data_IF_971269746459
#
_entry.id   IF_971269746459
#
_cell.length_a   1.000
_cell.length_b   1.000
_cell.length_c   1.000
_cell.angle_alpha   90.00
_cell.angle_beta   90.00
_cell.angle_gamma   90.00
#
_symmetry.space_group_name_H-M   'P 1'
#
loop_
_entity.id
_entity.type
_entity.pdbx_description
1 polymer ?
#
# COMPACT_ATOMS: atom_id res chain seq x y z
N UNK A 1 22.90 -6.51 35.46
CA UNK A 1 23.06 -7.48 33.80
C UNK A 1 24.52 -7.08 34.31
N UNK A 2 24.89 -8.55 34.36
CA UNK A 2 26.54 -8.82 34.38
C UNK A 2 27.05 -8.42 33.61
N UNK A 3 28.00 -7.71 33.42
CA UNK A 3 29.35 -7.18 32.68
C UNK A 3 30.49 -8.42 32.27
N UNK A 4 29.85 -9.47 31.02
CA UNK A 4 30.86 -10.22 30.76
C UNK A 4 32.27 -9.42 30.44
N UNK A 5 33.03 -9.66 31.58
CA UNK A 5 34.85 -9.20 31.63
C UNK A 5 35.43 -10.17 30.93
N UNK A 6 35.07 -11.18 29.90
CA UNK A 6 35.61 -12.15 29.20
C UNK A 6 35.72 -11.55 27.81
N UNK A 7 37.03 -10.79 26.99
CA UNK A 7 37.08 -10.15 25.80
C UNK A 7 37.30 -11.41 24.80
N UNK A 8 38.01 -12.69 25.01
CA UNK A 8 38.21 -13.70 24.06
C UNK A 8 37.36 -14.74 24.35
N UNK A 9 36.92 -15.37 23.29
CA UNK A 9 36.06 -16.88 23.64
C UNK A 9 37.02 -17.74 22.74
N UNK A 10 37.59 -18.91 23.19
CA UNK A 10 38.43 -20.01 22.48
C UNK A 10 37.70 -20.93 21.92
N UNK A 11 37.32 -21.58 21.45
CA UNK A 11 36.68 -22.89 20.59
C UNK A 11 37.79 -23.93 19.92
N UNK A 12 36.96 -24.91 19.91
CA UNK A 12 37.67 -26.42 19.55
C UNK A 12 38.44 -26.03 17.85
N UNK A 13 40.00 -26.36 18.04
CA UNK A 13 40.46 -25.82 16.48
C UNK A 13 39.86 -25.85 15.55
N UNK A 14 39.76 -25.83 14.31
CA UNK A 14 39.51 -26.33 13.27
C UNK A 14 40.51 -26.88 12.64
N UNK A 15 40.66 -28.09 12.50
CA UNK A 15 42.03 -28.74 11.87
C UNK A 15 43.04 -28.17 12.80
N UNK A 16 44.27 -27.22 12.15
CA UNK A 16 45.25 -26.91 12.70
C UNK A 16 45.21 -25.22 12.81
N UNK A 17 43.67 -24.70 12.90
CA UNK A 17 43.57 -23.31 13.28
C UNK A 17 42.68 -23.22 14.37
N UNK A 18 43.05 -22.19 15.38
CA UNK A 18 42.23 -21.66 16.29
C UNK A 18 41.51 -20.95 16.05
N UNK A 19 40.27 -21.28 16.68
CA UNK A 19 39.10 -20.67 16.49
C UNK A 19 38.67 -19.75 17.79
N UNK A 20 38.99 -18.49 17.69
CA UNK A 20 38.73 -17.56 18.74
C UNK A 20 37.56 -16.16 18.17
N UNK A 21 36.49 -16.17 19.10
CA UNK A 21 36.18 -14.68 19.07
C UNK A 21 36.45 -13.87 19.77
N UNK A 22 35.99 -12.48 19.47
CA UNK A 22 36.64 -11.61 20.14
C UNK A 22 35.27 -10.34 20.00
N UNK A 23 35.16 -8.92 21.21
CA UNK A 23 34.29 -8.32 20.83
C UNK A 23 35.02 -7.13 21.30
N UNK A 24 35.89 -7.06 20.28
CA UNK A 24 36.66 -5.74 20.11
C UNK A 24 36.36 -5.15 18.46
N UNK A 25 34.76 -5.19 17.81
CA UNK A 25 34.65 -5.38 16.41
C UNK A 25 34.07 -3.45 16.54
N UNK A 26 34.24 -2.99 17.74
CA UNK A 26 33.60 -1.84 17.29
C UNK A 26 31.99 -1.62 17.41
N UNK A 27 31.33 -0.64 17.32
CA UNK A 27 30.00 -0.75 17.04
C UNK A 27 29.60 -1.18 15.21
N UNK A 28 29.02 -1.82 15.74
CA UNK A 28 28.74 -2.32 14.09
C UNK A 28 27.09 -2.33 14.41
N UNK A 29 26.30 -1.52 12.70
CA UNK A 29 25.21 -1.45 12.57
C UNK A 29 24.74 -2.91 11.45
N UNK A 30 23.80 -3.38 11.54
CA UNK A 30 23.25 -4.22 10.55
C UNK A 30 22.43 -3.81 9.41
N UNK A 31 22.13 -2.46 9.78
CA UNK A 31 21.02 -2.08 8.57
C UNK A 31 22.01 -0.93 8.12
N UNK A 32 23.11 -1.68 6.95
CA UNK A 32 23.85 -0.51 6.13
C UNK A 32 23.41 -0.21 5.02
N UNK A 33 22.62 -0.92 4.41
CA UNK A 33 21.89 -1.09 2.95
C UNK A 33 20.47 0.32 3.40
N UNK A 34 20.06 0.56 4.41
CA UNK A 34 18.99 1.66 4.73
C UNK A 34 19.65 2.86 4.06
N UNK A 35 21.12 3.15 3.82
CA UNK A 35 22.12 4.38 3.39
C UNK A 35 21.16 4.60 1.63
N UNK A 36 20.73 3.50 1.16
CA UNK A 36 20.08 3.58 -0.32
C UNK A 36 18.75 3.96 0.07
N UNK A 37 18.32 3.52 0.98
CA UNK A 37 16.64 3.97 1.41
C UNK A 37 17.29 5.91 1.79
N UNK A 38 17.79 6.15 2.01
CA UNK A 38 18.20 7.85 2.32
C UNK A 38 18.89 8.33 1.42
N UNK A 39 19.24 7.89 0.67
CA UNK A 39 19.15 8.39 -0.86
C UNK A 39 18.19 8.58 -1.81
N UNK A 40 17.28 7.52 -1.67
CA UNK A 40 15.91 7.55 -2.42
C UNK A 40 15.03 8.93 -2.11
N UNK A 41 15.27 8.88 -0.83
CA UNK A 41 14.49 9.91 -0.07
C UNK A 41 15.07 11.37 -0.20
N UNK A 42 15.93 11.68 -0.57
CA UNK A 42 16.48 12.71 -1.04
C UNK A 42 16.59 13.25 -2.30
N UNK A 43 16.84 12.03 -3.24
CA UNK A 43 15.41 12.28 -4.34
C UNK A 43 14.01 12.51 -4.64
N UNK A 44 13.30 11.84 -3.99
CA UNK A 44 11.80 11.81 -3.64
C UNK A 44 11.37 13.31 -2.94
N UNK A 45 12.48 13.75 -2.18
CA UNK A 45 12.10 14.61 -1.00
C UNK A 45 10.61 14.37 0.00
N UNK A 46 10.56 12.67 0.18
CA UNK A 46 9.80 12.70 0.68
C UNK A 46 9.08 12.50 2.13
N UNK A 47 10.39 12.57 3.10
CA UNK A 47 10.01 12.68 4.25
C UNK A 47 9.70 13.95 4.69
N UNK A 48 10.88 14.85 4.02
CA UNK A 48 10.31 16.46 4.26
C UNK A 48 9.06 16.70 3.60
N UNK A 49 8.40 16.64 3.11
CA UNK A 49 7.03 16.89 2.50
C UNK A 49 5.82 16.01 3.58
N UNK A 50 6.27 15.15 3.89
CA UNK A 50 5.95 13.97 4.72
C UNK A 50 5.13 14.70 6.12
N UNK A 51 6.63 14.76 6.78
CA UNK A 51 6.96 15.94 7.91
C UNK A 51 6.25 17.38 7.81
N UNK A 52 6.55 17.83 6.82
CA UNK A 52 5.57 19.04 6.75
C UNK A 52 4.09 18.77 6.46
N UNK A 53 3.51 17.59 6.38
CA UNK A 53 1.80 17.38 6.76
C UNK A 53 1.28 16.90 7.95
N UNK A 54 2.21 17.95 9.43
CA UNK A 54 2.54 17.47 10.49
C UNK A 54 2.18 19.29 11.02
N UNK A 55 1.05 19.43 11.64
CA UNK A 55 1.15 20.79 12.65
C UNK A 55 1.81 20.58 14.04
N UNK A 56 2.97 20.74 14.75
CA UNK A 56 3.79 20.90 15.78
C UNK A 56 3.04 22.02 16.93
N UNK A 57 2.43 21.79 17.62
CA UNK A 57 2.12 22.96 18.50
C UNK A 57 2.73 22.73 20.05
N UNK A 58 4.18 21.87 19.88
CA UNK A 58 5.07 22.18 21.38
C UNK A 58 5.47 23.89 21.15
N UNK A 59 6.07 23.89 22.12
CA UNK A 59 6.96 25.26 22.97
C UNK A 59 8.05 25.08 22.16
N UNK A 60 8.38 25.27 20.92
CA UNK A 60 9.37 25.64 20.54
C UNK A 60 10.76 25.74 20.71
N UNK A 61 11.09 26.12 22.16
CA UNK A 61 12.67 25.85 23.24
C UNK A 61 12.37 24.66 23.82
N UNK A 62 11.69 23.61 23.60
CA UNK A 62 11.65 22.76 24.47
C UNK A 62 11.27 21.56 23.04
N UNK A 63 11.65 21.39 22.05
CA UNK A 63 11.42 20.22 21.19
C UNK A 63 13.03 20.26 20.70
N UNK A 64 13.18 18.70 21.34
CA UNK A 64 14.54 17.77 21.53
C UNK A 64 14.71 17.33 20.11
N UNK A 65 13.21 17.09 19.62
CA UNK A 65 13.31 15.92 18.51
C UNK A 65 12.55 16.48 17.36
N UNK A 66 12.32 17.17 16.35
CA UNK A 66 12.11 17.62 15.23
C UNK A 66 10.62 16.72 14.74
N UNK A 67 9.96 17.03 14.00
CA UNK A 67 8.98 16.24 13.15
C UNK A 67 9.14 15.47 12.29
N UNK A 68 10.16 16.59 11.64
CA UNK A 68 11.09 15.21 10.74
C UNK A 68 12.06 14.09 10.87
N UNK A 69 12.80 14.80 12.04
CA UNK A 69 13.32 13.30 12.98
C UNK A 69 12.66 12.34 13.04
N UNK A 70 11.49 12.44 13.62
CA UNK A 70 10.75 11.51 14.31
C UNK A 70 9.86 10.77 13.24
N UNK A 71 9.25 11.71 12.25
CA UNK A 71 8.65 10.36 11.10
C UNK A 71 9.73 9.78 10.18
N UNK A 72 10.88 10.34 9.92
CA UNK A 72 12.09 9.77 8.72
C UNK A 72 11.94 8.37 10.43
N UNK A 73 12.43 8.33 11.55
CA UNK A 73 13.06 7.69 12.09
C UNK A 73 12.08 6.31 12.07
N UNK A 74 10.42 6.69 12.40
CA UNK A 74 9.14 5.85 12.02
C UNK A 74 9.79 5.59 10.79
N UNK A 75 9.03 6.03 9.49
CA UNK A 75 9.37 5.28 8.32
C UNK A 75 10.15 4.75 8.30
N UNK A 76 11.94 4.71 8.31
CA UNK A 76 12.81 3.76 8.12
C UNK A 76 12.50 2.73 9.13
N UNK A 77 12.41 2.69 10.39
CA UNK A 77 11.93 1.92 11.20
C UNK A 77 11.21 0.23 10.52
N UNK A 78 9.92 1.02 9.80
CA UNK A 78 9.06 0.37 9.31
C UNK A 78 9.76 -0.19 7.74
N UNK A 79 10.52 0.01 7.49
CA UNK A 79 11.00 -0.14 6.49
C UNK A 79 11.66 -1.30 6.19
N UNK A 80 12.87 -0.92 7.46
CA UNK A 80 13.18 -2.36 7.78
C UNK A 80 12.99 -3.02 8.52
N UNK A 81 11.54 -3.56 8.87
CA UNK A 81 11.55 -4.69 9.64
C UNK A 81 10.54 -3.86 11.05
N UNK A 82 11.19 -2.79 11.37
CA UNK A 82 10.42 -2.63 13.31
C UNK A 82 9.32 -1.93 12.97
N UNK A 83 8.33 -2.64 13.64
CA UNK A 83 6.96 -2.25 13.71
C UNK A 83 6.85 -1.35 15.69
N UNK A 84 7.43 -1.91 16.25
CA UNK A 84 7.17 -1.90 17.46
C UNK A 84 7.87 -0.67 18.01
N UNK A 85 7.27 0.54 18.21
CA UNK A 85 7.87 1.49 19.25
C UNK A 85 9.13 0.80 20.10
N UNK A 86 8.44 0.01 21.11
CA UNK A 86 9.71 -0.71 22.53
C UNK A 86 10.81 -0.68 21.07
N UNK A 87 10.71 -1.02 19.66
CA UNK A 87 12.58 -1.21 18.95
C UNK A 87 13.35 -0.42 19.05
N UNK A 88 12.33 0.66 19.04
CA UNK A 88 13.01 2.00 19.36
C UNK A 88 14.29 2.62 20.44
N UNK A 89 13.86 1.73 21.99
CA UNK A 89 14.88 1.78 22.10
C UNK A 89 15.82 1.74 22.62
N UNK A 90 16.52 0.96 21.07
CA UNK A 90 18.01 0.35 20.81
C UNK A 90 17.44 0.95 19.66
N UNK A 91 17.07 1.07 18.67
CA UNK A 91 17.38 1.83 17.26
C UNK A 91 18.05 3.57 17.35
N UNK A 92 17.14 4.23 18.63
CA UNK A 92 17.65 5.14 18.66
C UNK A 92 19.15 6.03 19.37
N UNK A 93 19.74 4.83 19.68
CA UNK A 93 21.14 5.12 20.07
C UNK A 93 22.28 4.49 18.70
N UNK A 94 21.62 3.97 17.68
CA UNK A 94 22.13 3.51 16.52
C UNK A 94 22.80 5.04 15.34
N UNK A 95 24.25 4.80 15.88
CA UNK A 95 24.58 6.07 14.99
C UNK A 95 23.98 6.42 13.61
N UNK A 96 23.80 4.97 12.97
CA UNK A 96 23.33 5.02 10.89
C UNK A 96 21.48 5.29 11.40
N UNK A 97 21.08 5.24 12.52
CA UNK A 97 19.21 5.87 12.58
C UNK A 97 19.84 7.52 12.23
N UNK A 98 20.67 7.79 13.51
CA UNK A 98 21.20 9.15 13.74
C UNK A 98 21.03 9.84 11.92
N UNK A 99 21.98 9.36 11.40
CA UNK A 99 22.11 9.37 9.97
C UNK A 99 20.86 9.22 9.15
N UNK A 100 20.14 8.46 9.00
CA UNK A 100 18.42 7.88 8.53
C UNK A 100 17.86 9.36 8.62
N UNK A 101 17.80 9.78 10.16
CA UNK A 101 17.14 10.52 10.15
C UNK A 101 17.59 12.25 10.37
N UNK A 102 18.76 12.62 9.81
CA UNK A 102 19.29 13.55 9.24
C UNK A 102 19.69 14.28 10.40
N UNK A 103 20.26 13.84 11.64
CA UNK A 103 20.28 14.05 12.92
C UNK A 103 22.11 14.78 12.79
N UNK A 104 22.46 15.62 13.13
CA UNK A 104 23.42 16.01 12.95
C UNK A 104 24.96 15.65 14.54
N UNK A 105 24.24 15.81 15.69
CA UNK A 105 25.11 15.17 16.93
C UNK A 105 24.31 13.60 17.21
N UNK A 106 25.35 13.03 16.29
CA UNK A 106 25.46 11.56 16.41
C UNK A 106 25.84 10.27 17.89
N UNK A 107 26.04 10.93 19.23
CA UNK A 107 26.24 10.57 20.01
C UNK A 107 25.21 10.97 20.82
N UNK A 108 24.06 12.19 20.25
CA UNK A 108 22.69 12.04 21.13
C UNK A 108 21.69 11.10 20.43
N UNK A 109 21.16 10.41 21.55
CA UNK A 109 19.92 9.61 20.97
C UNK A 109 18.71 9.94 20.31
N UNK A 110 18.20 9.42 19.60
CA UNK A 110 16.98 10.18 18.65
C UNK A 110 15.56 9.75 20.06
N UNK A 111 14.72 9.74 18.90
CA UNK A 111 13.70 9.90 19.93
C UNK A 111 13.04 8.70 20.66
N UNK A 112 12.91 8.53 21.72
CA UNK A 112 12.24 7.17 22.75
C UNK A 112 10.87 6.78 22.05
N UNK A 113 10.46 5.84 22.73
CA UNK A 113 9.17 5.08 22.21
C UNK A 113 7.88 6.07 22.91
N UNK A 114 8.12 6.71 24.11
CA UNK A 114 6.77 7.61 24.62
C UNK A 114 7.00 8.93 24.06
N UNK A 115 7.96 9.33 22.95
CA UNK A 115 8.27 10.28 22.23
C UNK A 115 7.29 10.05 21.01
N UNK A 116 7.57 8.74 20.23
CA UNK A 116 7.33 8.41 19.21
C UNK A 116 5.62 8.24 19.32
N UNK A 117 5.12 7.56 20.51
CA UNK A 117 3.67 7.11 20.64
C UNK A 117 3.01 8.55 20.75
N UNK A 118 3.74 9.29 21.53
CA UNK A 118 2.65 10.84 21.83
C UNK A 118 2.31 11.50 20.24
N UNK A 119 3.50 11.20 18.96
CA UNK A 119 3.39 11.79 17.77
C UNK A 119 2.13 11.04 16.83
N UNK A 120 2.18 9.54 17.30
CA UNK A 120 1.03 8.61 16.61
C UNK A 120 -0.20 9.05 17.51
N UNK A 121 -0.06 8.67 18.33
CA UNK A 121 -1.56 9.02 18.83
C UNK A 121 -2.15 10.91 18.99
N UNK A 122 -1.54 11.66 18.48
CA UNK A 122 -2.48 12.65 18.19
C UNK A 122 -4.17 12.46 17.98
N UNK A 123 -4.65 13.39 18.51
CA UNK A 123 -6.54 12.88 18.57
C UNK A 123 -7.12 14.22 17.70
N UNK A 124 -6.31 15.34 16.86
CA UNK A 124 -6.28 16.17 16.38
C UNK A 124 -6.90 17.25 16.77
N UNK A 125 -7.02 17.19 18.82
CA UNK A 125 -7.47 17.92 19.88
C UNK A 125 -6.02 18.37 20.52
N UNK A 126 -5.66 19.33 20.76
CA UNK A 126 -4.40 19.81 21.56
C UNK A 126 -4.35 19.80 23.08
N UNK A 127 -4.54 18.68 23.50
CA UNK A 127 -4.35 18.10 24.54
C UNK A 127 -2.74 18.95 25.70
N UNK A 128 -2.79 18.64 26.85
CA UNK A 128 -1.49 18.91 27.53
C UNK A 128 -0.03 17.73 26.78
N UNK A 129 0.08 16.63 26.33
CA UNK A 129 0.49 15.73 25.83
C UNK A 129 0.66 15.59 24.19
N UNK A 130 -0.58 15.86 23.86
CA UNK A 130 -0.30 15.22 22.30
C UNK A 130 -0.47 16.49 21.49
N UNK A 131 0.51 17.55 21.40
CA UNK A 131 0.16 18.48 20.52
C UNK A 131 0.97 18.56 19.42
N UNK A 132 1.04 17.41 18.33
CA UNK A 132 1.18 17.28 17.34
C UNK A 132 0.42 16.66 16.54
N UNK A 133 -0.77 17.06 15.48
CA UNK A 133 -1.56 16.69 14.93
C UNK A 133 -0.98 16.79 13.13
N UNK A 134 -1.93 16.06 12.33
CA UNK A 134 -1.40 15.78 10.74
C UNK A 134 -2.96 16.32 10.30
N UNK A 135 -2.33 16.73 8.88
CA UNK A 135 -3.51 17.65 7.93
C UNK A 135 -3.65 16.08 6.89
N UNK A 136 -4.29 15.38 6.90
CA UNK A 136 -5.00 13.73 6.20
C UNK A 136 -4.80 14.87 5.01
N UNK A 137 -5.72 15.82 3.87
CA UNK A 137 -5.72 15.94 2.73
C UNK A 137 -4.28 15.92 2.31
N UNK A 138 -3.36 17.16 2.79
CA UNK A 138 -1.85 17.26 2.24
C UNK A 138 -1.19 15.78 1.95
N UNK A 139 -1.59 14.81 3.12
CA UNK A 139 -1.02 13.31 3.10
C UNK A 139 -1.04 12.81 1.63
N UNK A 140 -2.98 12.76 1.44
CA UNK A 140 -3.53 12.25 0.43
C UNK A 140 -2.94 13.06 -1.30
N UNK A 141 -2.73 14.27 -1.07
CA UNK A 141 -2.22 15.31 -2.02
C UNK A 141 -1.14 15.17 -2.78
N UNK A 142 0.17 14.40 -1.16
CA UNK A 142 1.68 14.16 -1.85
C UNK A 142 1.64 12.90 -2.12
N UNK A 143 0.66 12.04 -2.48
CA UNK A 143 0.44 10.56 -2.61
C UNK A 143 0.27 10.83 -4.28
N UNK A 144 -0.17 11.70 -4.76
CA UNK A 144 -0.78 11.94 -6.04
C UNK A 144 0.53 12.44 -6.85
N UNK A 145 1.24 13.55 -5.88
CA UNK A 145 2.22 14.16 -6.24
C UNK A 145 3.06 13.73 -6.25
N UNK A 146 3.52 12.53 -5.64
CA UNK A 146 4.98 11.45 -6.17
C UNK A 146 4.89 10.99 -7.01
N UNK A 147 3.87 10.35 -7.44
CA UNK A 147 3.05 9.82 -8.68
C UNK A 147 3.16 10.25 -9.96
N UNK A 148 2.55 11.57 -9.83
CA UNK A 148 3.06 12.71 -11.22
C UNK A 148 4.61 12.57 -11.46
N UNK A 149 5.17 12.86 -10.10
CA UNK A 149 6.31 13.22 -10.50
C UNK A 149 7.25 12.24 -10.80
N UNK A 150 6.73 10.79 -11.10
CA UNK A 150 7.26 9.69 -11.26
C UNK A 150 7.51 9.77 -12.69
N UNK A 151 6.90 10.43 -13.51
CA UNK A 151 6.93 10.36 -14.66
C UNK A 151 6.87 11.55 -15.41
N UNK A 152 8.30 11.31 -16.20
CA UNK A 152 8.96 12.81 -17.29
C UNK A 152 8.05 12.92 -17.53
N UNK A 153 7.26 12.51 -18.77
CA UNK A 153 6.16 12.52 -19.63
C UNK A 153 4.54 12.21 -19.27
N UNK A 154 3.36 12.97 -19.41
CA UNK A 154 2.71 12.44 -19.01
C UNK A 154 2.29 10.81 -19.89
N UNK A 155 2.04 9.78 -19.60
CA UNK A 155 1.43 9.15 -20.20
C UNK A 155 0.34 9.47 -20.87
N UNK A 156 0.49 8.40 -22.33
CA UNK A 156 -1.06 8.49 -23.17
C UNK A 156 -2.49 7.61 -22.40
N UNK A 157 -2.54 7.37 -21.33
CA UNK A 157 -3.52 6.53 -20.78
C UNK A 157 -2.73 5.97 -19.09
N UNK A 158 -3.43 5.66 -17.88
CA UNK A 158 -3.61 5.06 -16.91
C UNK A 158 -4.55 4.12 -16.37
N UNK A 159 -4.49 3.50 -15.35
CA UNK A 159 -5.23 2.59 -14.91
C UNK A 159 -5.61 2.87 -13.16
N UNK A 160 -6.56 3.23 -13.01
CA UNK A 160 -6.92 3.36 -11.99
C UNK A 160 -7.00 1.81 -10.95
N UNK A 161 -6.76 1.41 -10.16
CA UNK A 161 -6.81 0.27 -9.46
C UNK A 161 -7.25 0.81 -8.59
N UNK A 162 -8.83 -0.25 -8.05
CA UNK A 162 -9.58 0.55 -6.77
C UNK A 162 -9.42 -0.79 -6.22
N UNK A 163 -9.76 -1.30 -4.92
CA UNK A 163 -9.86 -2.24 -3.84
C UNK A 163 -9.85 -2.39 -2.57
N UNK A 164 -10.58 -2.62 -1.74
CA UNK A 164 -10.63 -3.11 -0.54
C UNK A 164 -9.76 -4.55 0.25
N UNK A 165 -9.54 -4.21 1.32
CA UNK A 165 -9.09 -5.22 1.75
C UNK A 165 -9.81 -5.61 3.40
N UNK A 166 -10.04 -6.25 4.18
CA UNK A 166 -9.59 -6.63 5.75
C UNK A 166 -8.55 -6.40 6.40
N UNK A 167 -8.40 -5.17 7.88
CA UNK A 167 -7.66 -5.64 8.48
C UNK A 167 -8.54 -5.79 9.89
N UNK A 168 -7.86 -7.29 10.29
CA UNK A 168 -8.19 -7.26 11.68
C UNK A 168 -8.19 -6.74 12.62
N UNK A 169 -9.27 -7.06 13.73
CA UNK A 169 -9.13 -6.08 15.02
C UNK A 169 -9.55 -7.09 16.33
N UNK A 170 -8.18 -6.73 17.08
CA UNK A 170 -8.58 -7.89 18.42
C UNK A 170 -9.28 -7.19 19.72
N UNK A 171 -8.91 -5.80 18.87
CA UNK A 171 -9.42 -4.86 20.97
C UNK A 171 -10.70 -4.23 20.37
N UNK A 172 -10.96 -3.36 21.39
CA UNK A 172 -12.37 -2.94 21.46
C UNK A 172 -11.55 -1.03 20.45
N UNK A 173 -11.17 -0.83 19.60
CA UNK A 173 -10.97 -0.01 18.81
C UNK A 173 -11.95 0.76 18.36
N UNK A 174 -11.87 1.85 18.46
CA UNK A 174 -13.01 3.12 17.43
C UNK A 174 -13.32 2.50 16.25
N UNK A 175 -14.53 2.45 15.97
CA UNK A 175 -15.25 2.27 14.56
C UNK A 175 -14.96 0.79 14.43
N UNK A 176 -15.02 0.04 15.05
CA UNK A 176 -14.86 -1.79 15.09
C UNK A 176 -16.37 -2.39 14.93
N UNK A 177 -16.45 -3.09 13.78
CA UNK A 177 -17.46 -3.68 13.30
C UNK A 177 -17.27 -4.74 12.72
N UNK A 178 -18.35 -5.84 13.33
CA UNK A 178 -18.37 -6.88 13.04
C UNK A 178 -18.81 -7.30 11.46
N UNK A 179 -18.02 -7.88 10.59
CA UNK A 179 -18.50 -8.21 9.11
C UNK A 179 -18.41 -9.64 8.89
N UNK A 180 -19.58 -9.74 8.42
CA UNK A 180 -20.24 -11.16 8.00
C UNK A 180 -19.35 -11.81 6.79
N UNK A 181 -18.60 -11.13 5.78
CA UNK A 181 -18.17 -11.95 4.73
C UNK A 181 -16.82 -12.12 5.16
N UNK A 182 -16.15 -11.37 6.35
CA UNK A 182 -14.87 -11.47 6.47
C UNK A 182 -14.70 -12.48 7.91
N UNK A 183 -15.61 -12.63 8.80
CA UNK A 183 -15.80 -13.65 9.55
C UNK A 183 -15.12 -12.90 10.78
N UNK A 184 -14.91 -11.22 10.99
CA UNK A 184 -14.12 -10.73 12.30
C UNK A 184 -14.70 -9.75 12.14
N UNK A 185 -14.21 -8.90 13.32
CA UNK A 185 -14.54 -7.28 13.59
C UNK A 185 -13.03 -6.74 12.66
N UNK A 186 -13.15 -6.48 12.54
CA UNK A 186 -12.07 -5.15 11.12
C UNK A 186 -12.32 -4.11 10.80
N UNK A 187 -11.11 -3.60 10.13
CA UNK A 187 -11.91 -2.39 8.89
C UNK A 187 -11.16 -2.09 7.88
N UNK A 188 -11.76 -1.99 7.40
CA UNK A 188 -11.68 -1.75 5.84
C UNK A 188 -10.88 -0.85 4.87
N UNK A 189 -9.89 -0.66 4.91
CA UNK A 189 -9.00 0.23 4.18
C UNK A 189 -9.66 0.22 2.27
N UNK A 190 -9.79 1.48 2.29
CA UNK A 190 -9.87 1.91 0.57
C UNK A 190 -8.48 1.76 -0.14
N UNK A 191 -7.88 1.03 -0.71
CA UNK A 191 -6.84 1.51 -1.40
C UNK A 191 -7.08 1.74 -3.18
N UNK A 192 -6.72 2.45 -3.48
CA UNK A 192 -6.38 3.49 -5.06
C UNK A 192 -5.14 3.04 -5.48
N UNK A 193 -4.47 2.12 -6.19
CA UNK A 193 -2.94 2.33 -7.17
C UNK A 193 -3.18 2.85 -8.26
N UNK A 194 -2.10 2.92 -9.18
CA UNK A 194 -1.84 3.36 -10.29
C UNK A 194 -0.41 2.62 -10.65
N UNK A 195 -0.50 1.61 -11.49
CA UNK A 195 0.85 0.30 -11.24
C UNK A 195 1.02 0.03 -9.65
N UNK A 196 1.94 0.68 -9.33
CA UNK A 196 3.17 0.29 -8.07
C UNK A 196 2.62 1.50 -7.30
N UNK A 197 2.53 2.71 -7.89
CA UNK A 197 1.87 4.27 -6.83
C UNK A 197 0.24 3.39 -6.05
N UNK A 198 0.97 4.07 -4.71
CA UNK A 198 -0.23 4.36 -3.79
C UNK A 198 -0.95 5.77 -4.11
N UNK A 199 -2.00 5.75 -4.72
CA UNK A 199 -2.99 7.19 -4.66
C UNK A 199 -3.86 7.03 -3.55
N UNK A 200 -4.02 6.33 -3.05
CA UNK A 200 -5.22 6.72 -1.90
C UNK A 200 -4.85 5.36 -0.62
N UNK A 201 -4.82 4.99 0.65
CA UNK A 201 -4.80 4.25 1.56
C UNK A 201 -5.62 5.06 2.64
N UNK A 202 -6.89 4.91 2.59
CA UNK A 202 -8.25 5.25 3.41
C UNK A 202 -9.02 4.27 4.25
N UNK A 203 -8.29 4.68 5.73
CA UNK A 203 -8.87 3.37 6.64
C UNK A 203 -10.42 3.92 6.80
N UNK A 204 -11.33 2.55 6.90
CA UNK A 204 -13.09 3.26 6.79
C UNK A 204 -13.91 2.02 7.76
N UNK A 205 -14.46 1.94 8.73
CA UNK A 205 -15.08 1.02 9.48
C UNK A 205 -15.64 -0.25 8.66
N UNK A 206 -15.74 -1.16 8.94
CA UNK A 206 -16.44 -2.28 8.27
C UNK A 206 -17.89 -2.36 7.97
N UNK A 207 -18.64 -1.60 8.83
CA UNK A 207 -20.12 -1.19 8.64
C UNK A 207 -20.83 -0.38 7.42
N UNK A 208 -19.74 -0.20 6.65
CA UNK A 208 -19.67 0.58 5.71
C UNK A 208 -19.63 -0.03 4.25
N UNK A 209 -20.82 0.06 3.37
CA UNK A 209 -20.34 -0.21 1.78
C UNK A 209 -18.93 -0.15 1.63
N UNK A 210 -18.32 -1.19 0.54
CA UNK A 210 -17.18 -1.67 -0.03
C UNK A 210 -16.77 -0.63 -0.74
N UNK A 211 -17.69 0.44 -1.26
CA UNK A 211 -17.62 1.44 -2.15
C UNK A 211 -18.23 2.54 -1.53
N UNK A 212 -17.99 2.65 -0.49
CA UNK A 212 -18.68 4.20 0.52
C UNK A 212 -17.19 4.91 0.42
N UNK A 213 -17.37 6.56 -0.12
CA UNK A 213 -16.33 7.02 0.10
C UNK A 213 -15.25 6.93 -1.39
N UNK A 214 -15.54 6.20 -1.86
CA UNK A 214 -14.62 5.24 -3.13
C UNK A 214 -14.60 6.81 -4.44
N UNK A 215 -16.19 7.07 -4.72
CA UNK A 215 -16.08 8.41 -5.66
C UNK A 215 -15.38 9.72 -5.17
N UNK A 216 -15.38 10.17 -3.88
CA UNK A 216 -15.23 10.90 -3.37
C UNK A 216 -12.98 11.33 -3.82
N UNK A 217 -12.87 9.95 -3.11
CA UNK A 217 -11.11 9.36 -3.43
C UNK A 217 -11.04 9.68 -5.03
N UNK A 218 -11.75 8.60 -5.67
CA UNK A 218 -11.41 8.65 -6.75
C UNK A 218 -11.37 10.02 -7.90
N UNK A 219 -12.70 11.22 -7.31
CA UNK A 219 -12.82 12.82 -8.16
C UNK A 219 -11.67 13.08 -7.55
N UNK A 220 -11.22 13.13 -6.64
CA UNK A 220 -9.68 13.74 -5.70
C UNK A 220 -9.04 13.71 -6.92
N UNK A 221 -8.69 12.32 -6.74
CA UNK A 221 -7.35 11.36 -7.39
C UNK A 221 -7.57 12.15 -9.06
N UNK A 222 -8.16 11.90 -9.74
CA UNK A 222 -8.18 12.62 -11.34
C UNK A 222 -8.31 14.10 -11.30
N UNK A 223 -9.26 14.45 -10.65
CA UNK A 223 -9.41 16.28 -10.31
C UNK A 223 -7.52 16.49 -10.16
N UNK A 224 -6.52 15.84 -9.58
CA UNK A 224 -5.46 16.10 -9.78
C UNK A 224 -4.82 16.18 -10.46
N UNK A 225 -4.93 14.83 -11.00
CA UNK A 225 -3.78 14.57 -12.19
C UNK A 225 -4.30 15.40 -13.39
N UNK A 226 -5.76 15.24 -13.72
CA UNK A 226 -5.93 16.29 -14.90
C UNK A 226 -5.62 17.82 -15.00
N UNK A 227 -5.30 18.15 -13.47
CA UNK A 227 -4.34 19.05 -13.22
C UNK A 227 -3.03 19.74 -13.83
N UNK A 228 -2.37 18.39 -14.00
CA UNK A 228 -0.76 18.00 -14.04
C UNK A 228 -1.21 17.54 -15.95
N UNK A 229 -1.88 16.35 -16.23
CA UNK A 229 -2.10 16.12 -17.12
C UNK A 229 -3.58 16.37 -17.89
N UNK A 230 -4.02 17.21 -18.47
CA UNK A 230 -5.24 17.33 -18.61
C UNK A 230 -5.87 16.46 -19.98
N UNK A 231 -5.15 15.54 -20.59
CA UNK A 231 -5.24 14.96 -22.37
C UNK A 231 -4.95 13.29 -21.59
N UNK A 232 -4.96 13.05 -20.46
CA UNK A 232 -4.71 11.56 -20.26
C UNK A 232 -5.68 10.94 -19.91
N UNK A 233 -5.67 9.85 -20.91
CA UNK A 233 -6.92 8.66 -20.91
C UNK A 233 -6.82 7.73 -19.30
N UNK A 234 -8.27 7.84 -18.65
CA UNK A 234 -8.43 6.88 -17.37
C UNK A 234 -8.61 6.30 -17.21
N UNK A 235 -8.94 4.80 -16.86
CA UNK A 235 -9.42 3.47 -16.49
C UNK A 235 -9.90 3.85 -15.68
N UNK A 236 -10.73 3.34 -14.87
CA UNK A 236 -10.97 2.63 -13.44
C UNK A 236 -11.36 1.67 -13.42
N UNK A 237 -10.52 1.09 -12.91
CA UNK A 237 -10.84 -0.70 -12.91
C UNK A 237 -10.77 -1.38 -11.26
N UNK A 238 -11.90 -2.23 -11.36
CA UNK A 238 -12.04 -2.89 -9.68
C UNK A 238 -12.86 -3.85 -9.99
N UNK A 239 -13.01 -4.66 -8.54
CA UNK A 239 -14.14 -5.59 -8.66
C UNK A 239 -15.34 -5.46 -8.44
N UNK A 240 -16.62 -6.31 -8.34
CA UNK A 240 -18.24 -5.74 -8.38
C UNK A 240 -18.31 -5.88 -7.10
N UNK A 241 -17.39 -5.29 -6.25
CA UNK A 241 -17.99 -4.46 -4.70
C UNK A 241 -18.35 -2.81 -5.34
N UNK A 242 -17.21 -2.01 -6.44
CA UNK A 242 -17.60 -0.84 -7.02
C UNK A 242 -18.13 -0.68 -8.34
N UNK A 243 -19.06 -2.27 -8.40
CA UNK A 243 -19.71 -1.54 -9.37
C UNK A 243 -21.50 -1.18 -9.37
N UNK A 244 -21.41 0.21 -9.23
CA UNK A 244 -22.46 1.10 -8.35
C UNK A 244 -22.47 2.04 -9.36
N UNK A 245 -24.24 2.03 -9.91
CA UNK A 245 -24.39 3.17 -10.65
C UNK A 245 -23.88 4.60 -10.51
N UNK A 246 -24.05 4.74 -9.58
CA UNK A 246 -23.23 6.44 -9.08
C UNK A 246 -22.36 6.46 -9.60
N UNK A 247 -21.59 5.69 -9.32
CA UNK A 247 -19.63 5.58 -9.78
C UNK A 247 -19.61 5.59 -11.11
N UNK A 248 -20.10 4.97 -11.89
CA UNK A 248 -20.04 4.64 -13.69
C UNK A 248 -20.90 5.98 -13.98
N UNK A 249 -21.99 6.15 -13.84
CA UNK A 249 -22.41 7.71 -14.25
C UNK A 249 -21.46 8.56 -13.77
N UNK A 250 -21.09 9.19 -12.83
CA UNK A 250 -20.04 9.43 -12.38
C UNK A 250 -18.48 9.46 -14.10
N UNK A 251 -18.12 8.36 -13.91
CA UNK A 251 -16.96 8.20 -14.71
C UNK A 251 -17.50 8.44 -15.88
N UNK A 252 -18.79 7.94 -16.47
CA UNK A 252 -19.15 8.50 -17.69
C UNK A 252 -19.55 10.10 -18.18
N UNK A 253 -19.73 10.97 -16.93
CA UNK A 253 -19.99 12.37 -17.08
C UNK A 253 -18.63 13.02 -17.02
N UNK A 254 -17.38 12.52 -16.26
CA UNK A 254 -15.92 12.80 -16.39
C UNK A 254 -15.36 12.41 -17.59
N UNK A 255 -15.66 11.90 -18.53
CA UNK A 255 -14.85 10.84 -19.57
C UNK A 255 -13.72 10.36 -18.99
N UNK A 256 -14.30 9.45 -17.93
CA UNK A 256 -13.15 8.14 -17.40
C UNK A 256 -14.00 6.95 -17.56
N UNK A 257 -13.33 6.31 -18.22
CA UNK A 257 -13.16 4.88 -18.74
C UNK A 257 -13.57 4.01 -17.13
N UNK A 258 -14.33 2.76 -17.78
CA UNK A 258 -14.21 1.71 -16.78
C UNK A 258 -14.21 0.09 -17.09
N UNK A 259 -13.54 -0.49 -16.11
CA UNK A 259 -13.85 -1.89 -15.96
C UNK A 259 -14.12 -2.31 -14.99
N UNK A 260 -15.33 -2.80 -14.06
CA UNK A 260 -15.76 -3.41 -13.13
C UNK A 260 -16.23 -4.49 -13.27
N UNK A 261 -15.64 -5.30 -12.06
CA UNK A 261 -16.51 -6.96 -11.84
C UNK A 261 -18.05 -6.67 -11.77
N UNK A 262 -18.71 -7.71 -12.49
CA UNK A 262 -20.48 -7.32 -12.73
C UNK A 262 -20.74 -8.65 -11.39
N UNK A 263 -21.38 -8.49 -9.94
CA UNK A 263 -21.70 -9.61 -9.02
C UNK A 263 -22.66 -10.79 -10.36
N UNK A 264 -22.67 -12.04 -10.01
CA UNK A 264 -23.38 -13.37 -11.26
C UNK A 264 -24.90 -13.16 -10.49
N UNK A 265 -25.92 -13.34 -11.17
CA UNK A 265 -27.22 -13.49 -10.73
C UNK A 265 -27.89 -14.08 -12.06
N UNK A 266 -28.92 -14.93 -11.16
CA UNK A 266 -29.95 -15.83 -12.63
C UNK A 266 -30.08 -15.17 -14.00
N UNK A 267 -30.16 -14.06 -14.06
CA UNK A 267 -30.95 -13.21 -15.38
C UNK A 267 -29.45 -13.54 -16.28
N UNK A 268 -28.43 -12.73 -15.62
CA UNK A 268 -26.86 -12.81 -16.36
C UNK A 268 -26.94 -14.35 -17.14
N UNK A 269 -26.92 -15.16 -15.96
CA UNK A 269 -26.75 -16.77 -16.29
C UNK A 269 -28.02 -17.25 -17.49
N UNK A 270 -28.76 -16.89 -17.06
CA UNK A 270 -29.68 -17.13 -18.91
C UNK A 270 -29.38 -16.43 -19.92
N UNK A 271 -28.66 -15.16 -19.82
CA UNK A 271 -28.27 -14.68 -21.25
C UNK A 271 -27.15 -15.57 -21.99
N UNK A 272 -26.14 -15.81 -20.74
CA UNK A 272 -25.21 -16.45 -21.65
C UNK A 272 -25.61 -17.96 -21.70
N UNK A 273 -26.83 -18.60 -21.42
CA UNK A 273 -26.80 -20.13 -21.47
C UNK A 273 -26.10 -21.05 -22.67
N UNK A 274 -26.43 -20.69 -23.99
CA UNK A 274 -25.71 -20.52 -25.06
C UNK A 274 -24.41 -20.74 -24.71
N UNK A 275 -23.38 -19.97 -24.40
CA UNK A 275 -22.42 -19.99 -23.97
C UNK A 275 -21.44 -21.00 -23.09
N UNK A 276 -22.60 -21.24 -21.93
CA UNK A 276 -22.15 -21.85 -21.25
C UNK A 276 -22.25 -23.29 -21.48
N UNK A 277 -23.21 -23.99 -22.08
CA UNK A 277 -23.74 -25.16 -22.92
C UNK A 277 -22.31 -25.37 -23.71
N UNK A 278 -21.98 -24.26 -24.57
CA UNK A 278 -20.47 -24.73 -25.24
C UNK A 278 -19.57 -25.32 -24.77
N UNK A 279 -19.20 -24.11 -23.50
CA UNK A 279 -17.99 -24.21 -22.50
C UNK A 279 -18.25 -25.71 -21.72
N UNK A 280 -19.22 -25.97 -21.47
CA UNK A 280 -19.42 -27.17 -20.81
C UNK A 280 -19.27 -28.53 -22.02
N UNK A 281 -19.70 -28.39 -23.41
CA UNK A 281 -19.43 -29.77 -24.17
C UNK A 281 -18.12 -29.86 -24.65
N UNK A 282 -17.24 -28.61 -24.93
CA UNK A 282 -15.93 -28.25 -25.16
C UNK A 282 -15.57 -29.07 -23.72
N UNK A 283 -15.43 -29.31 -22.74
CA UNK A 283 -15.32 -29.69 -21.29
C UNK A 283 -15.45 -31.22 -21.42
N UNK A 284 -16.79 -31.74 -21.68
CA UNK A 284 -16.88 -33.41 -21.51
C UNK A 284 -15.91 -33.88 -22.39
N UNK A 285 -16.03 -33.20 -24.28
CA UNK A 285 -14.56 -33.73 -24.95
C UNK A 285 -12.86 -33.80 -24.78
N UNK A 286 -12.83 -32.48 -24.23
CA UNK A 286 -11.19 -32.37 -23.95
C UNK A 286 -10.86 -32.84 -22.64
N UNK A 287 -11.78 -32.98 -21.59
CA UNK A 287 -11.25 -32.61 -20.04
C UNK A 287 -10.38 -31.59 -19.82
N UNK A 288 -10.71 -30.59 -20.92
CA UNK A 288 -9.70 -29.69 -20.65
C UNK A 288 -10.65 -28.42 -20.26
N UNK A 289 -10.26 -27.50 -19.06
CA UNK A 289 -10.90 -25.75 -19.07
C UNK A 289 -11.20 -25.34 -20.07
N UNK A 290 -11.99 -24.95 -20.55
CA UNK A 290 -12.64 -24.29 -21.78
C UNK A 290 -13.56 -22.85 -21.16
N UNK A 291 -13.85 -22.15 -21.82
CA UNK A 291 -13.87 -20.83 -22.25
C UNK A 291 -14.66 -20.29 -22.91
N UNK A 292 -15.78 -19.80 -23.27
CA UNK A 292 -16.46 -18.75 -24.32
C UNK A 292 -16.60 -17.58 -24.25
N UNK A 293 -16.31 -16.34 -24.95
CA UNK A 293 -16.73 -15.30 -24.68
C UNK A 293 -18.17 -14.80 -25.16
N UNK A 294 -18.85 -13.65 -24.87
CA UNK A 294 -19.95 -13.64 -25.20
C UNK A 294 -20.01 -11.42 -24.36
N UNK A 295 -20.58 -10.94 -25.00
CA UNK A 295 -21.02 -9.45 -25.03
C UNK A 295 -22.67 -9.16 -25.64
N UNK A 296 -23.15 -8.32 -23.97
CA UNK A 296 -24.55 -7.69 -24.55
C UNK A 296 -24.67 -6.85 -24.17
N UNK A 297 -25.64 -5.82 -24.19
CA UNK A 297 -26.13 -4.96 -23.29
C UNK A 297 -27.09 -5.17 -22.45
N UNK A 298 -26.77 -5.32 -21.10
CA UNK A 298 -27.25 -5.27 -19.66
C UNK A 298 -27.40 -3.75 -19.09
N UNK A 299 -29.32 -4.16 -17.98
CA UNK A 299 -29.68 -3.34 -17.07
C UNK A 299 -30.13 -3.82 -16.38
N UNK A 300 -29.24 -3.60 -14.70
CA UNK A 300 -29.65 -3.83 -13.61
C UNK A 300 -31.55 -3.17 -13.58
N UNK A 301 -32.76 -3.76 -12.53
CA UNK A 301 -33.71 -3.96 -12.44
C UNK A 301 -33.49 -3.20 -11.34
N UNK A 302 -34.39 -1.36 -11.43
CA UNK A 302 -34.42 -1.01 -10.42
C UNK A 302 -35.81 -1.47 -9.23
N UNK A 303 -34.99 -1.83 -8.41
CA UNK A 303 -34.95 -2.35 -7.07
C UNK A 303 -34.77 -1.63 -6.24
N UNK A 304 -35.75 -0.98 -5.49
CA UNK A 304 -35.20 -0.43 -3.98
C UNK A 304 -34.35 1.40 -4.62
N UNK A 305 -34.07 1.80 -5.50
CA UNK A 305 -33.94 2.81 -6.34
C UNK A 305 -32.69 2.60 -6.20
N UNK A 306 -31.98 0.93 -6.67
CA UNK A 306 -30.10 0.76 -6.83
C UNK A 306 -30.33 0.05 -8.29
N UNK A 307 -30.89 0.42 -9.19
CA UNK A 307 -31.06 0.03 -10.39
C UNK A 307 -29.95 0.86 -10.88
N UNK A 308 -29.70 0.72 -12.52
CA UNK A 308 -29.07 1.04 -13.77
C UNK A 308 -29.55 2.47 -14.31
N UNK A 309 -29.65 3.50 -14.11
CA UNK A 309 -30.19 4.16 -15.09
C UNK A 309 -30.49 4.22 -16.74
N UNK A 310 -29.12 3.19 -17.07
CA UNK A 310 -28.99 2.69 -18.66
C UNK A 310 -28.67 1.65 -18.75
N UNK A 311 -28.18 0.99 -19.83
CA UNK A 311 -27.61 0.23 -20.45
C UNK A 311 -26.42 0.14 -20.75
N UNK A 312 -26.08 -0.78 -20.23
CA UNK A 312 -24.40 -0.89 -20.26
C UNK A 312 -23.63 -1.78 -20.55
N UNK A 313 -22.61 -2.09 -21.50
CA UNK A 313 -21.55 -3.24 -22.26
C UNK A 313 -21.52 -3.95 -20.93
N UNK A 314 -21.78 -5.44 -21.27
CA UNK A 314 -21.33 -6.55 -20.34
C UNK A 314 -20.29 -7.52 -21.21
N UNK A 315 -19.10 -7.64 -20.70
CA UNK A 315 -18.76 -8.76 -21.49
C UNK A 315 -18.36 -10.00 -20.53
N UNK A 316 -18.54 -10.72 -20.82
CA UNK A 316 -19.32 -12.64 -20.15
C UNK A 316 -17.98 -13.63 -20.46
N UNK A 317 -17.62 -14.29 -19.24
CA UNK A 317 -16.43 -15.36 -19.46
C UNK A 317 -17.68 -16.49 -19.08
N UNK A 318 -18.21 -17.25 -19.83
CA UNK A 318 -18.35 -18.60 -19.61
C UNK A 318 -17.38 -19.70 -19.69
N UNK A 319 -17.49 -20.09 -18.47
CA UNK A 319 -16.00 -21.30 -18.31
C UNK A 319 -16.49 -22.50 -17.60
N UNK A 320 -16.06 -23.48 -17.96
CA UNK A 320 -15.79 -24.89 -17.20
C UNK A 320 -14.80 -25.16 -16.79
N UNK A 321 -14.66 -25.10 -15.96
CA UNK A 321 -13.16 -25.76 -15.13
C UNK A 321 -13.32 -26.47 -13.95
N UNK A 322 -13.02 -27.70 -13.70
CA UNK A 322 -12.70 -28.62 -12.46
C UNK A 322 -14.25 -29.27 -12.66
N UNK A 323 -15.32 -29.12 -13.58
CA UNK A 323 -16.09 -30.05 -13.70
C UNK A 323 -17.50 -29.24 -13.19
N UNK A 324 -17.04 -27.67 -13.20
CA UNK A 324 -18.18 -26.67 -12.77
C UNK A 324 -17.91 -25.49 -13.56
N UNK A 325 -19.41 -24.84 -13.70
CA UNK A 325 -19.46 -23.81 -13.97
C UNK A 325 -19.25 -23.20 -13.50
N UNK A 326 -18.24 -22.00 -14.41
CA UNK A 326 -17.76 -20.60 -13.79
C UNK A 326 -17.83 -19.27 -14.44
N UNK A 327 -18.89 -18.84 -14.65
CA UNK A 327 -19.16 -17.50 -15.42
C UNK A 327 -19.12 -16.57 -14.52
N UNK A 328 -17.91 -15.44 -15.38
CA UNK A 328 -17.83 -14.57 -14.86
C UNK A 328 -18.44 -13.31 -16.02
N UNK A 329 -18.70 -11.60 -15.29
CA UNK A 329 -18.93 -10.73 -16.06
C UNK A 329 -18.32 -9.35 -15.55
N UNK A 330 -18.17 -8.74 -16.78
CA UNK A 330 -17.54 -7.27 -16.39
C UNK A 330 -18.27 -6.53 -17.08
N UNK A 331 -18.65 -5.15 -16.08
CA UNK A 331 -19.10 -4.13 -16.96
C UNK A 331 -18.28 -2.81 -17.58
N UNK A 332 -18.39 -2.41 -18.47
CA UNK A 332 -17.90 -1.48 -19.24
C UNK A 332 -18.11 0.21 -20.01
N UNK A 333 -17.61 1.00 -19.74
CA UNK A 333 -17.71 2.25 -21.03
C UNK A 333 -16.94 1.73 -22.50
N UNK A 334 -15.84 0.96 -22.11
CA UNK A 334 -14.86 0.81 -23.23
C UNK A 334 -15.58 0.23 -24.79
N UNK A 335 -15.48 0.75 -25.86
CA UNK A 335 -16.20 0.12 -26.56
C UNK A 335 -15.58 -1.22 -27.30
N UNK A 336 -16.70 -1.83 -28.36
CA UNK A 336 -15.86 -3.03 -28.55
C UNK A 336 -14.88 -2.92 -29.04
N UNK A 337 -14.45 -2.13 -30.38
CA UNK A 337 -13.84 -2.21 -31.47
C UNK A 337 -12.18 -1.64 -30.83
N UNK A 338 -12.57 -1.27 -29.70
CA UNK A 338 -10.98 -0.96 -28.82
C UNK A 338 -10.87 -2.12 -28.20
N UNK A 339 -11.86 -2.96 -27.02
CA UNK A 339 -11.86 -3.67 -26.73
C UNK A 339 -12.41 -5.38 -26.97
N UNK A 340 -12.38 -6.04 -27.89
CA UNK A 340 -13.09 -7.59 -27.68
C UNK A 340 -13.35 -7.76 -26.29
N UNK A 341 -14.48 -8.63 -26.47
CA UNK A 341 -15.08 -9.38 -25.03
C UNK A 341 -13.87 -10.02 -24.19
N UNK A 342 -12.91 -10.55 -24.94
CA UNK A 342 -11.79 -11.88 -24.20
C UNK A 342 -10.65 -11.44 -24.16
N UNK A 343 -10.18 -9.97 -25.10
CA UNK A 343 -9.24 -8.77 -24.64
C UNK A 343 -9.00 -8.18 -23.36
N UNK A 344 -10.51 -7.55 -23.17
CA UNK A 344 -10.66 -7.26 -22.28
C UNK A 344 -11.13 -7.45 -20.98
N UNK A 345 -11.34 -9.11 -20.68
CA UNK A 345 -11.20 -10.18 -19.79
C UNK A 345 -10.32 -10.09 -19.29
N UNK A 346 -9.26 -10.72 -20.33
CA UNK A 346 -8.02 -12.13 -19.91
C UNK A 346 -7.14 -10.77 -19.83
N UNK A 347 -6.71 -9.56 -20.69
CA UNK A 347 -5.41 -8.92 -20.70
C UNK A 347 -6.12 -7.68 -19.53
N UNK A 348 -6.96 -7.09 -19.52
CA UNK A 348 -7.30 -5.92 -18.54
C UNK A 348 -7.77 -6.06 -17.45
N UNK A 349 -9.23 -6.97 -17.44
CA UNK A 349 -9.50 -7.11 -16.54
C UNK A 349 -9.04 -8.00 -15.29
N UNK A 350 -8.09 -9.13 -15.87
CA UNK A 350 -7.86 -10.05 -14.40
C UNK A 350 -6.12 -9.73 -14.74
N UNK A 351 -5.68 -8.31 -15.43
CA UNK A 351 -4.39 -7.64 -14.45
C UNK A 351 -4.57 -7.00 -13.07
N UNK A 352 -5.77 -6.67 -12.99
CA UNK A 352 -5.60 -6.44 -11.26
C UNK A 352 -5.53 -7.15 -10.21
N UNK A 353 -5.05 -8.03 -10.59
CA UNK A 353 -4.48 -9.13 -9.38
C UNK A 353 -2.95 -8.76 -9.27
N UNK A 354 -2.31 -7.83 -10.22
CA UNK A 354 -1.24 -7.03 -9.42
C UNK A 354 -1.41 -6.09 -8.13
N UNK A 355 -2.30 -5.50 -8.14
CA UNK A 355 -3.19 -4.33 -7.06
C UNK A 355 -3.09 -5.33 -5.25
N UNK A 356 -3.51 -6.38 -5.36
CA UNK A 356 -3.29 -7.51 -4.53
C UNK A 356 -1.96 -7.95 -4.30
N UNK A 357 -1.15 -7.53 -5.30
CA UNK A 357 0.47 -8.15 -4.42
C UNK A 357 0.77 -6.74 -3.75
N UNK A 358 0.62 -5.55 -4.33
CA UNK A 358 0.95 -4.39 -4.00
C UNK A 358 0.51 -4.15 -2.63
N UNK A 359 -0.67 -4.44 -2.22
CA UNK A 359 -1.36 -5.25 -0.81
C UNK A 359 -1.10 -5.63 0.33
N UNK A 360 -0.90 -6.87 -0.37
CA UNK A 360 0.25 -7.61 0.05
C UNK A 360 1.38 -6.96 0.82
N UNK A 361 2.20 -6.21 -0.39
CA UNK A 361 3.44 -5.61 0.00
C UNK A 361 3.29 -4.68 1.21
N UNK A 362 2.28 -3.64 1.23
CA UNK A 362 1.82 -2.91 2.47
C UNK A 362 1.67 -3.66 3.89
N UNK A 363 1.25 -4.96 4.05
CA UNK A 363 1.30 -5.39 4.72
C UNK A 363 2.71 -6.20 5.41
N UNK A 364 3.21 -6.67 4.21
CA UNK A 364 4.41 -7.08 4.95
C UNK A 364 5.65 -5.55 5.43
N UNK A 365 5.03 -4.36 5.44
CA UNK A 365 5.11 -2.95 6.38
C UNK A 365 4.45 -2.36 7.35
N UNK A 366 3.64 -3.78 7.41
CA UNK A 366 2.79 -3.70 9.02
C UNK A 366 1.64 -2.50 8.82
N UNK A 367 0.89 -2.12 7.46
CA UNK A 367 -0.29 -1.83 7.41
C UNK A 367 -1.35 -2.43 7.73
N UNK A 368 -1.47 -3.80 8.47
CA UNK A 368 -2.27 -4.64 9.12
C UNK A 368 -1.85 -4.19 10.75
N UNK A 369 -1.55 -3.26 10.89
CA UNK A 369 -1.14 -3.33 12.61
C UNK A 369 -1.49 -2.04 13.32
N UNK A 370 -3.28 -2.32 13.34
CA UNK A 370 -4.09 -1.08 13.37
C UNK A 370 -4.44 -1.22 15.09
N UNK A 371 -3.37 -1.17 15.60
CA UNK A 371 -4.07 -1.67 17.59
C UNK A 371 -3.95 -0.17 18.09
N UNK A 372 -3.75 0.71 17.91
CA UNK A 372 -4.32 2.15 18.34
C UNK A 372 -5.94 1.82 19.05
N UNK A 373 -6.13 2.97 19.97
CA UNK A 373 -7.61 2.82 20.76
C UNK A 373 -8.39 4.13 19.12
N UNK A 374 -7.89 4.81 19.02
CA UNK A 374 -8.56 5.71 17.51
C UNK A 374 -8.56 5.76 16.26
N UNK A 375 -9.71 5.76 15.31
CA UNK A 375 -9.39 5.60 14.11
C UNK A 375 -8.50 6.44 13.68
N UNK A 376 -8.31 7.42 13.91
CA UNK A 376 -7.41 8.62 13.56
C UNK A 376 -6.01 8.24 13.68
N UNK A 377 -5.70 7.28 14.71
CA UNK A 377 -4.60 7.22 15.41
C UNK A 377 -3.87 6.19 14.28
N UNK A 378 -4.74 4.93 13.99
CA UNK A 378 -5.08 3.68 12.71
C UNK A 378 -4.48 4.48 11.66
N UNK A 379 -5.14 5.16 11.20
CA UNK A 379 -5.20 6.08 9.97
C UNK A 379 -3.52 6.80 10.02
N UNK A 380 -3.14 7.13 10.87
CA UNK A 380 -1.86 7.68 10.90
C UNK A 380 -0.80 6.37 10.33
N UNK A 381 -0.74 5.56 11.66
CA UNK A 381 0.03 4.58 11.19
C UNK A 381 0.18 3.81 9.71
N UNK A 382 -1.00 3.86 9.07
CA UNK A 382 -1.38 3.23 8.37
C UNK A 382 -0.70 4.21 6.71
N UNK A 383 -0.43 5.45 7.27
CA UNK A 383 0.63 6.44 6.47
C UNK A 383 1.85 6.16 6.19
N UNK A 384 1.72 6.04 7.77
CA UNK A 384 3.67 5.69 7.83
C UNK A 384 4.15 4.65 7.17
N UNK A 385 3.45 3.33 7.31
CA UNK A 385 3.70 1.95 6.54
C UNK A 385 3.22 2.61 4.79
N UNK A 386 2.86 2.97 4.56
CA UNK A 386 2.18 3.21 2.77
C UNK A 386 3.93 4.59 2.70
N UNK A 387 4.36 5.61 3.78
CA UNK A 387 5.60 6.23 2.79
C UNK A 387 6.40 5.22 3.08
N UNK A 388 6.99 4.21 3.74
CA UNK A 388 7.59 3.28 3.77
C UNK A 388 7.65 2.17 2.62
N UNK A 389 6.60 1.74 2.28
CA UNK A 389 6.03 1.46 0.60
C UNK A 389 6.64 1.80 -0.13
N UNK A 390 6.48 3.50 -0.54
CA UNK A 390 6.55 4.33 -1.36
C UNK A 390 7.98 5.10 -1.14
N UNK A 391 8.63 4.65 -0.09
CA UNK A 391 10.13 4.77 -0.17
C UNK A 391 10.76 3.27 -0.63
N UNK A 392 10.50 2.07 -0.34
CA UNK A 392 10.87 0.92 -0.97
C UNK A 392 10.84 0.41 -2.41
N UNK A 393 9.48 1.05 -3.10
CA UNK A 393 9.31 0.80 -4.07
C UNK A 393 9.62 2.34 -5.25
N UNK A 394 10.46 3.18 -4.16
CA UNK A 394 11.16 4.45 -5.18
C UNK A 394 12.17 3.87 -5.04
N UNK A 395 13.13 3.35 -4.29
CA UNK A 395 14.64 2.41 -4.53
C UNK A 395 14.54 1.71 -5.38
N UNK A 396 12.97 0.41 -5.51
CA UNK A 396 12.84 -0.48 -6.90
C UNK A 396 13.43 0.76 -7.67
N UNK A 397 13.07 1.48 -8.53
CA UNK A 397 12.34 2.01 -9.41
C UNK A 397 13.78 2.98 -9.83
N UNK A 398 14.40 3.85 -8.80
CA UNK A 398 15.34 4.34 -9.12
C UNK A 398 16.55 3.92 -9.01
N UNK A 399 17.28 3.11 -8.16
CA UNK A 399 18.14 2.59 -7.98
C UNK A 399 18.56 0.62 -8.46
N UNK A 400 17.08 0.09 -8.40
CA UNK A 400 17.11 -1.16 -8.34
C UNK A 400 17.08 -1.93 -10.12
N UNK A 401 17.02 -0.84 -11.00
CA UNK A 401 16.12 -1.04 -12.64
C UNK A 401 16.73 -2.33 -12.89
N UNK A 402 18.16 -2.57 -13.10
CA UNK A 402 18.67 -2.89 -13.79
C UNK A 402 19.65 -4.09 -13.12
N UNK A 403 18.77 -4.57 -11.79
CA UNK A 403 19.00 -5.66 -11.21
C UNK A 403 18.42 -6.78 -11.29
N UNK A 404 18.89 -8.13 -10.35
CA UNK A 404 17.94 -9.16 -10.28
C UNK A 404 16.58 -8.49 -9.44
N UNK A 405 16.93 -7.73 -8.20
CA UNK A 405 15.99 -7.05 -7.48
C UNK A 405 14.91 -6.13 -8.07
N UNK A 406 14.99 -5.96 -9.41
CA UNK A 406 13.79 -4.80 -10.30
C UNK A 406 12.37 -5.01 -9.93
N UNK A 407 12.04 -6.62 -9.80
CA UNK A 407 11.11 -7.10 -9.93
C UNK A 407 10.43 -7.56 -8.30
N UNK A 408 11.61 -7.60 -7.34
CA UNK A 408 11.80 -8.19 -5.79
C UNK A 408 11.11 -7.47 -5.43
N UNK A 409 9.73 -8.41 -4.35
CA UNK A 409 9.05 -8.12 -3.08
C UNK A 409 9.45 -7.42 -2.08
N UNK A 410 9.01 -6.36 -1.56
CA UNK A 410 9.74 -5.43 -0.33
C UNK A 410 10.16 -6.27 0.46
N UNK A 411 9.56 -7.09 1.17
CA UNK A 411 10.56 -8.14 2.42
C UNK A 411 11.85 -8.71 1.41
N UNK A 412 11.81 -9.14 0.16
CA UNK A 412 13.07 -9.76 -0.12
C UNK A 412 14.14 -8.50 -0.48
N UNK A 413 13.44 -7.01 -0.87
CA UNK A 413 14.68 -6.24 -0.87
C UNK A 413 15.21 -5.81 0.61
N UNK A 414 13.99 -6.08 1.31
CA UNK A 414 14.61 -6.04 2.74
C UNK A 414 15.69 -7.09 3.21
N UNK A 415 15.26 -7.91 3.18
CA UNK A 415 16.55 -8.86 3.86
C UNK A 415 17.76 -8.80 2.61
N UNK A 416 17.36 -9.21 1.65
CA UNK A 416 18.68 -9.13 0.70
C UNK A 416 19.93 -7.97 0.69
N UNK A 417 19.05 -6.78 0.98
CA UNK A 417 19.25 -5.60 0.69
C UNK A 417 19.94 -4.92 1.99
N UNK A 418 18.41 -4.54 2.40
CA UNK A 418 18.70 -3.57 3.63
C UNK A 418 18.99 -3.64 4.74
N UNK A 419 18.96 -5.32 5.24
CA UNK A 419 19.19 -5.80 6.10
C UNK A 419 20.82 -6.86 6.20
N UNK A 420 21.01 -7.12 5.45
CA UNK A 420 22.40 -7.65 5.04
C UNK A 420 23.93 -6.89 5.10
N UNK A 421 24.07 -6.12 4.81
CA UNK A 421 25.29 -5.40 4.73
C UNK A 421 25.25 -4.34 6.47
N UNK A 422 26.46 -5.05 7.20
CA UNK A 422 26.98 -4.51 8.28
C UNK A 422 28.29 -3.33 7.68
N UNK A 423 27.31 -2.13 8.70
CA UNK A 423 28.54 -1.44 8.37
C UNK A 423 29.33 -1.23 9.87
N UNK A 424 30.80 -0.68 9.53
CA UNK A 424 31.10 -0.32 11.07
C UNK A 424 30.93 1.00 11.08
N UNK A 425 30.40 1.58 11.99
CA UNK A 425 30.67 3.12 12.18
C UNK A 425 31.36 3.55 12.85
N UNK A 426 32.73 3.89 12.10
CA UNK A 426 34.12 4.43 12.71
C UNK A 426 33.55 5.70 13.96
N UNK A 427 34.44 5.26 15.09
CA UNK A 427 34.06 6.64 16.29
C UNK A 427 34.96 7.86 15.46
N UNK A 428 34.08 8.66 15.80
CA UNK A 428 34.50 9.97 15.09
C UNK A 428 35.57 10.64 16.87
N UNK A 429 36.78 9.83 16.44
CA UNK A 429 38.08 10.72 17.17
C UNK A 429 38.29 12.44 16.87
N UNK A 430 37.47 12.52 17.74
CA UNK A 430 38.32 14.46 17.70
C UNK A 430 39.96 14.39 18.05
N UNK A 431 40.04 15.03 17.07
CA UNK A 431 41.82 15.19 17.00
C UNK A 431 41.96 16.66 18.06
#
# INVERSE_FOLDING_TARGET
>A
MTQCTQSNFEFQAHFSRDVVARFDGGTISSEGGSLLLRQTDQRLNLLTRFGGCFLDGREQDRIEHSILEMVSQRVYGLALGYEDLNDHEQLRKDPLFGVLAGREELDKPLAGKSTLNRLELGNGQRDRYKKITFWKPGVDELLVNVFLEAHPQPPEQIILDIDTTDLPLHGKQEGRFFHGYYDSYCYLPLYIFCGEHVLCARLRSSNSDAAAGSLAEIARIVGQIRTAWPAVKIILRGDSGFCRNELMNWCEGQGVDYVLGLARNQRLRKIIGRQMWEATEQWNRTGQPSRVFAEFRYQTRKAKNRGWERERRVAAKAEHIDGKENPRFVVTSLSKEQWPAQELYEALYCARGDMENRIKEQFSLFADRVSAETMRANQLRLYFSVMAYVLVSGLRRLGLKATELAQAQVSTIRTKLLNDHRLKVGGFGGD
#
